data_IF_007511398047
#
_entry.id   IF_007511398047
#
_cell.length_a   1.000
_cell.length_b   1.000
_cell.length_c   1.000
_cell.angle_alpha   90.00
_cell.angle_beta   90.00
_cell.angle_gamma   90.00
#
_symmetry.space_group_name_H-M   'P 1'
#
loop_
_entity.id
_entity.type
_entity.pdbx_description
1 polymer ?
#
# COMPACT_ATOMS: atom_id res chain seq x y z
N UNK A 1 -15.71 -13.76 13.69
CA UNK A 1 -16.12 -14.73 12.09
C UNK A 1 -14.95 -13.84 10.69
N UNK A 2 -14.14 -15.08 10.69
CA UNK A 2 -13.11 -15.00 9.94
C UNK A 2 -13.46 -15.08 8.44
N UNK A 3 -13.91 -14.13 7.41
CA UNK A 3 -14.15 -14.34 6.15
C UNK A 3 -12.67 -14.91 5.71
N UNK A 4 -12.93 -15.73 5.29
CA UNK A 4 -11.71 -16.21 4.22
C UNK A 4 -13.09 -16.43 2.92
N UNK A 5 -12.41 -14.79 2.26
CA UNK A 5 -12.93 -15.02 0.58
C UNK A 5 -11.48 -15.21 0.10
N UNK A 6 -11.43 -16.44 -0.65
CA UNK A 6 -9.97 -16.46 -1.41
C UNK A 6 -10.50 -15.84 -2.81
N UNK A 7 -9.60 -15.18 -3.15
CA UNK A 7 -9.28 -14.95 -4.37
C UNK A 7 -8.11 -14.56 -4.58
N UNK A 8 -8.34 -15.78 -5.74
CA UNK A 8 -7.38 -15.87 -7.04
C UNK A 8 -5.98 -16.05 -7.31
N UNK A 9 -5.28 -16.83 -6.95
CA UNK A 9 -3.45 -16.65 -6.64
C UNK A 9 -3.12 -16.44 -8.20
N UNK A 10 -2.64 -14.94 -8.11
CA UNK A 10 -1.15 -14.52 -8.53
C UNK A 10 -0.16 -14.87 -8.10
N UNK A 11 0.81 -15.71 -8.60
CA UNK A 11 2.16 -16.27 -8.25
C UNK A 11 2.90 -14.78 -8.29
N UNK A 12 3.05 -14.64 -7.08
CA UNK A 12 3.35 -13.28 -6.75
C UNK A 12 5.60 -13.29 -7.31
N UNK A 13 5.96 -12.82 -7.98
CA UNK A 13 6.91 -13.13 -8.42
C UNK A 13 7.79 -13.03 -7.08
N UNK A 14 8.10 -14.04 -6.30
CA UNK A 14 8.54 -13.64 -4.67
C UNK A 14 9.88 -13.32 -4.95
N UNK A 15 9.83 -11.73 -4.81
CA UNK A 15 11.31 -11.12 -4.44
C UNK A 15 11.64 -12.09 -2.75
N UNK A 16 13.29 -12.33 -3.13
CA UNK A 16 13.95 -13.17 -1.69
C UNK A 16 14.23 -12.12 -0.42
N UNK A 17 14.43 -12.70 0.32
CA UNK A 17 15.06 -11.59 1.44
C UNK A 17 16.08 -10.46 1.21
N UNK A 18 17.04 -11.29 0.21
CA UNK A 18 18.20 -10.63 -0.20
C UNK A 18 17.52 -9.34 -1.02
N UNK A 19 16.66 -9.65 -1.72
CA UNK A 19 16.05 -8.65 -2.62
C UNK A 19 15.49 -7.25 -2.31
N UNK A 20 14.66 -7.84 -0.78
CA UNK A 20 13.88 -7.03 0.07
C UNK A 20 14.92 -5.96 0.62
N UNK A 21 16.08 -6.64 1.42
CA UNK A 21 17.14 -5.68 1.64
C UNK A 21 17.86 -5.36 0.95
N UNK A 22 17.91 -5.07 -0.10
CA UNK A 22 18.08 -4.48 -1.45
C UNK A 22 17.34 -2.91 -1.17
N UNK A 23 16.18 -3.36 -1.51
CA UNK A 23 14.94 -2.35 -1.63
C UNK A 23 15.09 -1.53 -0.41
N UNK A 24 15.12 -2.06 0.58
CA UNK A 24 15.89 -1.20 2.34
C UNK A 24 16.66 0.14 2.31
N UNK A 25 17.53 -0.67 1.58
CA UNK A 25 19.20 -0.09 1.40
C UNK A 25 19.41 1.04 0.47
N UNK A 26 18.06 0.90 -0.57
CA UNK A 26 17.99 1.92 -1.70
C UNK A 26 16.81 2.89 -0.95
N UNK A 27 16.12 2.29 -0.32
CA UNK A 27 14.92 3.68 0.13
C UNK A 27 16.07 4.52 1.05
N UNK A 28 16.38 3.80 2.10
CA UNK A 28 17.54 4.54 2.72
C UNK A 28 18.42 5.22 2.20
N UNK A 29 18.85 5.25 1.03
CA UNK A 29 19.89 6.14 0.26
C UNK A 29 19.21 7.27 -0.14
N UNK A 30 17.67 6.97 -0.88
CA UNK A 30 17.50 7.60 -1.61
C UNK A 30 16.52 9.03 -0.93
N UNK A 31 16.09 9.07 0.62
CA UNK A 31 15.85 9.96 1.71
C UNK A 31 16.87 10.10 2.50
N UNK A 32 18.49 9.92 2.57
CA UNK A 32 19.10 10.07 2.94
C UNK A 32 19.92 11.16 2.43
N UNK A 33 21.22 12.19 2.94
CA UNK A 33 21.61 12.90 2.19
C UNK A 33 22.65 13.47 1.80
N UNK A 34 23.31 12.05 0.88
CA UNK A 34 23.87 11.87 -0.24
C UNK A 34 23.04 12.45 -1.83
N UNK A 35 23.65 13.11 -1.95
CA UNK A 35 22.77 13.22 -3.84
C UNK A 35 23.07 12.42 -4.76
N UNK A 36 24.54 12.06 -4.40
CA UNK A 36 24.94 10.93 -5.34
C UNK A 36 24.26 9.58 -5.36
N UNK A 37 24.21 9.15 -4.05
CA UNK A 37 23.60 7.67 -3.44
C UNK A 37 22.13 8.08 -3.42
N UNK A 38 21.55 9.24 -3.81
CA UNK A 38 20.18 9.33 -3.91
C UNK A 38 19.86 9.09 -5.45
N UNK A 39 21.05 9.65 -6.07
CA UNK A 39 20.51 9.63 -7.29
C UNK A 39 20.56 8.25 -7.93
N UNK A 40 21.67 7.76 -7.58
CA UNK A 40 21.85 6.53 -7.86
C UNK A 40 20.76 5.59 -7.24
N UNK A 41 20.18 5.84 -6.44
CA UNK A 41 19.08 4.76 -5.77
C UNK A 41 17.89 4.87 -6.22
N UNK A 42 17.73 6.46 -7.01
CA UNK A 42 16.19 6.58 -7.69
C UNK A 42 16.10 6.02 -9.05
N UNK A 43 17.76 5.45 -9.89
CA UNK A 43 17.43 4.72 -11.18
C UNK A 43 17.17 3.56 -10.80
N UNK A 44 17.80 2.69 -10.29
CA UNK A 44 17.68 1.84 -9.82
C UNK A 44 16.63 0.87 -9.12
N UNK A 45 15.39 2.32 -8.27
CA UNK A 45 14.18 1.57 -7.62
C UNK A 45 13.09 1.98 -9.21
N UNK A 46 13.83 2.93 -10.31
CA UNK A 46 12.66 3.69 -11.54
C UNK A 46 11.82 1.95 -12.02
N UNK A 47 12.64 1.03 -11.81
CA UNK A 47 11.49 -0.46 -12.36
C UNK A 47 10.23 -0.44 -11.62
N UNK A 48 10.37 -0.44 -10.39
CA UNK A 48 9.27 -0.17 -9.30
C UNK A 48 8.51 0.68 -9.11
N UNK A 49 8.53 1.55 -9.80
CA UNK A 49 8.10 3.11 -10.21
C UNK A 49 6.95 2.61 -11.08
N UNK A 50 6.79 1.78 -12.46
CA UNK A 50 5.96 1.31 -12.87
C UNK A 50 5.05 -0.06 -12.96
N UNK A 51 3.63 0.62 -13.37
CA UNK A 51 2.68 -0.33 -13.17
C UNK A 51 2.72 -1.69 -13.01
N UNK A 52 4.02 -2.34 -13.84
CA UNK A 52 4.64 -3.78 -14.27
C UNK A 52 4.76 -3.88 -12.50
N UNK A 53 5.53 -3.07 -11.83
CA UNK A 53 6.36 -2.62 -10.26
C UNK A 53 5.20 -3.23 -9.40
N UNK A 54 4.11 -3.26 -9.66
CA UNK A 54 3.04 -3.21 -8.30
C UNK A 54 3.30 -4.61 -7.34
N UNK A 55 3.19 -5.98 -8.11
CA UNK A 55 3.63 -6.91 -7.21
C UNK A 55 4.93 -7.37 -6.55
N UNK A 56 5.59 -6.49 -6.70
CA UNK A 56 7.33 -6.22 -6.24
C UNK A 56 7.09 -5.38 -4.86
N UNK A 57 6.55 -4.11 -5.27
CA UNK A 57 5.84 -3.02 -4.46
C UNK A 57 5.16 -3.61 -3.21
N UNK A 58 3.99 -4.40 -3.61
CA UNK A 58 3.18 -5.18 -2.16
C UNK A 58 4.22 -5.92 -1.44
N UNK A 59 5.16 -6.72 -2.22
CA UNK A 59 6.34 -7.33 -1.48
C UNK A 59 7.08 -6.85 -0.66
N UNK A 60 7.25 -5.60 -1.10
CA UNK A 60 8.20 -4.70 -0.01
C UNK A 60 7.18 -4.31 0.87
N UNK A 61 6.20 -3.91 0.32
CA UNK A 61 4.88 -3.25 1.90
C UNK A 61 5.42 -4.55 2.79
N UNK A 62 4.59 -5.67 2.47
CA UNK A 62 4.74 -7.23 3.11
C UNK A 62 5.49 -7.09 3.87
N UNK A 63 6.55 -7.56 3.79
CA UNK A 63 8.01 -8.34 4.16
C UNK A 63 9.20 -7.33 4.73
N UNK A 64 9.32 -6.14 4.19
CA UNK A 64 10.13 -4.63 4.89
C UNK A 64 9.67 -4.70 6.31
N UNK A 65 10.62 -4.28 6.87
CA UNK A 65 10.37 -3.17 8.35
C UNK A 65 10.57 -1.69 8.05
N UNK A 66 11.59 -1.72 7.28
CA UNK A 66 12.12 -0.20 7.02
C UNK A 66 11.00 0.71 6.76
N UNK A 67 11.18 1.61 7.67
CA UNK A 67 10.06 3.04 7.73
C UNK A 67 10.20 3.79 6.08
N UNK A 68 11.32 3.89 5.79
CA UNK A 68 11.64 4.64 4.55
C UNK A 68 11.05 3.92 2.69
N UNK A 69 10.90 2.41 2.93
CA UNK A 69 10.71 1.41 2.05
C UNK A 69 8.90 1.28 1.87
N UNK A 70 8.66 1.37 3.45
CA UNK A 70 6.92 1.87 3.63
C UNK A 70 6.43 3.23 2.85
N UNK A 71 7.24 4.28 3.27
CA UNK A 71 6.89 5.19 2.58
C UNK A 71 7.20 5.59 1.01
N UNK A 72 7.94 4.69 0.42
CA UNK A 72 8.37 5.10 -0.93
C UNK A 72 7.21 4.25 -1.46
N UNK A 73 6.62 3.11 -1.00
CA UNK A 73 6.22 2.18 -1.79
C UNK A 73 4.65 2.92 -1.50
N UNK A 74 3.99 3.30 -0.41
CA UNK A 74 2.86 4.14 -0.27
C UNK A 74 2.65 5.08 -1.60
N UNK A 75 4.38 6.06 -1.51
CA UNK A 75 4.07 7.88 -2.39
C UNK A 75 4.46 7.08 -3.76
N UNK A 76 4.83 5.55 -4.28
CA UNK A 76 4.54 4.99 -5.58
C UNK A 76 3.29 4.79 -5.83
N UNK A 77 2.74 4.22 -4.97
CA UNK A 77 1.34 3.72 -5.49
C UNK A 77 0.27 5.01 -5.46
N UNK A 78 0.20 5.54 -4.60
CA UNK A 78 -0.26 7.06 -4.79
C UNK A 78 -0.14 7.20 -6.36
N UNK A 79 1.21 7.42 -6.66
CA UNK A 79 1.53 8.13 -7.92
C UNK A 79 0.83 7.30 -8.96
N UNK A 80 1.18 5.93 -9.09
CA UNK A 80 0.68 5.27 -9.83
C UNK A 80 -0.74 5.33 -9.97
N UNK A 81 -1.71 5.04 -8.95
CA UNK A 81 -3.02 4.75 -9.25
C UNK A 81 -3.48 6.27 -9.76
N UNK A 82 -2.89 7.23 -9.32
CA UNK A 82 -3.60 8.89 -9.54
C UNK A 82 -2.78 8.92 -11.40
N UNK A 83 -1.91 8.61 -11.73
CA UNK A 83 -1.44 9.06 -12.99
C UNK A 83 -1.87 8.18 -14.77
N UNK A 84 -2.30 6.60 -13.73
CA UNK A 84 -2.02 5.79 -14.64
C UNK A 84 -3.07 4.80 -14.22
N UNK A 85 -4.29 5.75 -13.52
CA UNK A 85 -5.83 4.96 -13.24
C UNK A 85 -6.28 3.95 -14.49
N UNK A 86 -6.41 4.53 -15.78
CA UNK A 86 -6.90 3.43 -16.64
C UNK A 86 -6.14 2.33 -17.52
N UNK A 87 -4.60 2.30 -16.69
CA UNK A 87 -4.09 1.35 -16.94
C UNK A 87 -4.29 0.00 -16.15
N UNK A 88 -5.13 0.41 -15.50
CA UNK A 88 -5.74 -0.71 -14.65
C UNK A 88 -7.50 -1.21 -15.04
N UNK A 89 -7.30 -2.88 -15.06
CA UNK A 89 -8.42 -3.27 -15.31
C UNK A 89 -10.07 -2.84 -13.45
N UNK A 90 -10.68 -2.97 -13.66
CA UNK A 90 -11.88 -2.88 -12.72
C UNK A 90 -11.67 -3.79 -11.19
N UNK A 91 -10.77 -5.42 -12.31
CA UNK A 91 -11.04 -6.61 -10.97
C UNK A 91 -8.98 -5.85 -10.21
N UNK A 92 -8.48 -5.70 -11.02
CA UNK A 92 -6.92 -4.91 -10.43
C UNK A 92 -7.43 -3.98 -9.19
N UNK A 93 -7.81 -3.00 -9.70
CA UNK A 93 -8.26 -1.65 -9.02
C UNK A 93 -9.13 -2.23 -7.40
N UNK A 94 -10.20 -3.25 -7.88
CA UNK A 94 -10.76 -3.87 -6.45
C UNK A 94 -9.95 -4.65 -5.83
N UNK A 95 -8.78 -5.99 -6.22
CA UNK A 95 -7.96 -6.20 -5.99
C UNK A 95 -6.68 -5.34 -4.79
N UNK A 96 -6.48 -4.36 -5.32
CA UNK A 96 -5.45 -3.33 -5.24
C UNK A 96 -5.89 -2.64 -3.98
N UNK A 97 -7.01 -2.65 -3.87
CA UNK A 97 -7.50 -1.53 -2.72
C UNK A 97 -7.87 -2.50 -1.60
N UNK A 98 -8.37 -3.99 -1.47
CA UNK A 98 -8.35 -4.76 -0.76
C UNK A 98 -7.25 -5.36 -0.15
N UNK A 99 -6.57 -5.58 -0.69
CA UNK A 99 -4.94 -5.71 -0.44
C UNK A 99 -4.51 -4.57 0.86
N UNK A 100 -4.82 -3.57 0.19
CA UNK A 100 -4.38 -2.19 0.60
C UNK A 100 -5.04 -1.84 2.01
N UNK A 101 -6.21 -2.11 1.99
CA UNK A 101 -7.74 -2.19 3.56
C UNK A 101 -7.44 -3.00 4.21
N UNK A 102 -6.47 -4.35 3.55
CA UNK A 102 -5.79 -5.48 4.72
C UNK A 102 -4.21 -5.12 5.32
N UNK A 103 -4.12 -4.01 4.62
CA UNK A 103 -2.63 -3.78 4.91
C UNK A 103 -2.08 -2.86 5.94
N UNK A 104 -3.27 -2.20 5.67
CA UNK A 104 -3.52 -1.03 7.23
C UNK A 104 -4.43 -1.71 7.59
N UNK A 105 -4.85 -2.67 7.90
CA UNK A 105 -5.41 -3.33 9.25
C UNK A 105 -4.68 -3.90 10.07
N UNK A 106 -3.23 -4.75 9.29
CA UNK A 106 -2.59 -5.63 10.11
C UNK A 106 -1.01 -4.80 10.34
N UNK A 107 -0.75 -3.47 9.75
CA UNK A 107 0.51 -3.09 9.68
C UNK A 107 0.63 -1.69 10.71
N UNK A 108 -0.49 -1.30 10.54
CA UNK A 108 -1.00 0.19 10.96
C UNK A 108 -0.64 0.15 12.30
N UNK A 109 -0.91 -0.68 13.25
CA UNK A 109 -0.32 -0.63 14.44
C UNK A 109 1.06 -0.31 15.12
N UNK A 110 1.98 -0.66 14.23
CA UNK A 110 3.10 -1.07 14.45
C UNK A 110 4.15 -0.13 13.36
N UNK A 111 3.46 0.77 12.51
CA UNK A 111 4.19 1.49 11.50
C UNK A 111 4.02 3.03 12.21
N UNK A 112 4.95 3.76 11.74
CA UNK A 112 5.08 5.38 11.55
C UNK A 112 3.71 6.09 11.30
N UNK A 113 2.89 6.65 12.13
CA UNK A 113 1.76 7.83 11.81
C UNK A 113 1.78 8.29 10.93
N UNK A 114 2.82 9.16 10.37
CA UNK A 114 3.27 9.29 8.99
C UNK A 114 2.97 8.50 7.37
N UNK A 115 3.94 7.13 7.90
CA UNK A 115 3.54 6.03 6.92
C UNK A 115 2.00 5.53 6.67
N UNK A 116 1.45 5.36 7.78
CA UNK A 116 0.16 5.41 7.86
C UNK A 116 -1.03 6.17 6.94
N UNK A 117 -0.35 7.45 7.63
CA UNK A 117 -1.36 8.50 6.91
C UNK A 117 -1.22 8.63 5.40
N UNK A 118 0.03 8.20 5.13
CA UNK A 118 0.33 7.88 3.33
C UNK A 118 -0.96 6.87 3.22
N UNK A 119 -0.63 5.58 3.22
CA UNK A 119 -1.37 4.67 2.76
C UNK A 119 -2.96 4.40 3.01
N UNK A 120 -3.79 5.46 3.82
CA UNK A 120 -5.19 5.88 4.30
C UNK A 120 -4.94 7.07 2.55
N UNK A 121 -4.22 7.55 2.10
CA UNK A 121 -4.65 8.82 1.16
C UNK A 121 -4.88 7.45 0.13
N UNK A 122 -3.46 6.99 -0.05
CA UNK A 122 -3.81 5.78 -1.30
C UNK A 122 -5.15 4.89 -1.35
N UNK A 123 -5.61 4.17 0.13
CA UNK A 123 -7.32 3.93 0.37
C UNK A 123 -8.47 4.85 -0.63
N UNK A 124 -8.10 6.05 0.07
CA UNK A 124 -8.96 7.03 -0.37
C UNK A 124 -8.59 7.55 -2.06
N UNK A 125 -7.58 7.33 -2.56
CA UNK A 125 -7.51 7.95 -3.78
C UNK A 125 -8.36 6.52 -4.55
N UNK A 126 -7.96 5.52 -4.37
CA UNK A 126 -8.27 3.97 -4.90
C UNK A 126 -10.05 4.11 -4.74
N UNK A 127 -11.01 4.21 -3.86
CA UNK A 127 -12.08 4.32 -3.27
C UNK A 127 -12.64 5.89 -4.01
N UNK A 128 -12.07 6.92 -4.47
CA UNK A 128 -12.79 7.73 -5.22
C UNK A 128 -12.75 7.52 -6.37
N UNK A 129 -11.53 7.00 -7.15
CA UNK A 129 -11.33 7.34 -8.62
C UNK A 129 -12.21 5.89 -8.90
N UNK A 130 -12.63 4.76 -8.11
CA UNK A 130 -13.30 3.90 -8.49
C UNK A 130 -14.57 3.70 -7.77
N UNK A 131 -14.86 4.81 -7.59
CA UNK A 131 -16.63 5.10 -7.17
C UNK A 131 -17.18 4.40 -7.82
N UNK A 132 -17.83 5.04 -8.60
CA UNK A 132 -18.70 4.24 -9.96
C UNK A 132 -18.19 2.54 -10.71
N UNK A 133 -16.94 2.21 -10.44
CA UNK A 133 -16.81 1.06 -11.20
C UNK A 133 -17.07 -0.07 -10.44
N UNK A 134 -17.53 -0.10 -9.10
CA UNK A 134 -18.17 -1.77 -8.33
C UNK A 134 -18.34 -1.18 -7.16
N UNK A 135 -19.26 -1.73 -6.42
CA UNK A 135 -19.94 -1.39 -5.44
C UNK A 135 -19.05 -1.19 -4.34
N UNK A 136 -17.93 -2.57 -4.34
CA UNK A 136 -16.98 -2.87 -3.05
C UNK A 136 -16.62 -1.60 -2.81
N UNK A 137 -16.16 -0.45 -3.85
CA UNK A 137 -15.51 1.01 -3.36
C UNK A 137 -16.35 1.43 -2.11
N UNK A 138 -17.68 1.66 -2.57
CA UNK A 138 -18.94 2.03 -1.77
C UNK A 138 -19.03 1.32 -0.41
N UNK A 139 -18.76 0.52 -0.21
CA UNK A 139 -18.49 -0.41 1.37
C UNK A 139 -17.29 0.29 2.22
N UNK A 140 -16.67 1.21 1.87
CA UNK A 140 -15.43 1.16 2.74
C UNK A 140 -16.36 1.99 3.45
N UNK A 141 -17.11 2.79 4.09
CA UNK A 141 -17.62 3.25 5.57
C UNK A 141 -17.76 2.32 6.26
N UNK A 142 -19.04 0.90 5.55
CA UNK A 142 -19.43 0.35 6.72
C UNK A 142 -18.17 -0.72 6.52
N UNK A 143 -16.93 -1.31 5.93
CA UNK A 143 -15.71 -2.00 5.99
C UNK A 143 -15.10 -1.16 6.93
N UNK A 144 -15.13 0.03 7.41
CA UNK A 144 -14.26 0.80 8.51
C UNK A 144 -15.47 0.66 9.64
N UNK A 145 -16.13 0.31 10.01
CA UNK A 145 -17.29 0.05 10.85
C UNK A 145 -16.33 -0.89 11.49
N UNK A 146 -17.14 -2.06 10.49
CA UNK A 146 -17.22 -3.50 11.34
C UNK A 146 -15.47 -3.82 11.37
N UNK A 147 -14.36 -3.70 10.79
CA UNK A 147 -12.96 -3.77 10.82
C UNK A 147 -12.61 -2.82 11.78
N UNK A 148 -12.41 -1.71 12.04
CA UNK A 148 -11.83 -0.27 12.54
C UNK A 148 -12.44 -0.10 14.08
N UNK A 149 -13.50 0.32 13.72
CA UNK A 149 -14.25 1.00 14.70
C UNK A 149 -14.84 0.45 16.00
N UNK A 150 -15.18 -0.95 15.54
CA UNK A 150 -15.75 -2.21 16.60
C UNK A 150 -15.01 -2.57 16.85
N UNK A 151 -13.93 -2.62 16.49
CA UNK A 151 -12.37 -3.46 17.10
C UNK A 151 -12.07 -2.78 18.61
N UNK A 152 -11.82 -3.54 19.70
CA UNK A 152 -11.18 -3.30 20.88
C UNK A 152 -9.87 -2.54 20.96
N UNK A 153 -9.48 -2.60 20.37
CA UNK A 153 -7.73 -2.35 20.11
C UNK A 153 -7.78 -0.91 19.43
N UNK A 154 -7.62 -0.09 20.47
CA UNK A 154 -7.57 1.37 20.54
C UNK A 154 -6.56 2.14 19.03
N UNK A 155 -6.13 1.25 18.53
CA UNK A 155 -4.73 1.98 17.69
C UNK A 155 -5.69 1.48 16.24
N UNK A 156 -6.48 0.65 16.24
CA UNK A 156 -7.33 0.55 15.02
C UNK A 156 -8.47 1.41 15.22
N UNK A 157 -9.17 1.51 16.42
CA UNK A 157 -9.97 2.79 15.99
C UNK A 157 -9.85 3.99 15.76
N UNK A 158 -8.27 4.61 16.09
CA UNK A 158 -8.24 5.54 15.32
C UNK A 158 -7.86 5.67 14.20
N UNK A 159 -6.90 4.35 13.93
CA UNK A 159 -6.82 4.14 12.23
C UNK A 159 -8.25 4.18 11.33
N UNK A 160 -9.46 4.03 12.18
CA UNK A 160 -10.69 4.17 11.27
C UNK A 160 -10.94 5.18 10.88
N UNK A 161 -11.18 6.13 12.15
CA UNK A 161 -11.35 7.58 12.36
C UNK A 161 -10.43 8.12 11.55
N UNK A 162 -9.62 7.96 11.45
CA UNK A 162 -8.35 8.82 10.47
C UNK A 162 -8.65 8.46 8.94
N UNK A 163 -9.04 7.15 8.47
CA UNK A 163 -9.95 6.62 7.05
C UNK A 163 -11.09 7.62 7.14
N UNK A 164 -12.03 8.02 7.33
CA UNK A 164 -13.20 8.78 7.88
C UNK A 164 -13.18 10.23 7.75
N UNK A 165 -11.89 10.67 8.12
CA UNK A 165 -11.65 11.99 8.11
C UNK A 165 -11.52 13.29 7.06
#
# INVERSE_FOLDING_TARGET
FFFRYGSVGAVYLIMNDSDILLVDNLCTALFGPDAEARKRADQQLSPLCRVEGINQLRCVMEKSNNSMAHYFVSATLLRLITDSWNTFTVEQRIDLRQWLFNVIGNKAPTMERHNVNTLILVLCRLTKLGWLDHQVHQELPANVNNFFLSSSTPAHVVTGLNILN
#
